data_IF_228960536347
#
_entry.id   IF_228960536347
#
_cell.length_a   1.000
_cell.length_b   1.000
_cell.length_c   1.000
_cell.angle_alpha   90.00
_cell.angle_beta   90.00
_cell.angle_gamma   90.00
#
_symmetry.space_group_name_H-M   'P 1'
#
loop_
_entity.id
_entity.type
_entity.pdbx_description
1 polymer ?
#
# COMPACT_ATOMS: atom_id res chain seq x y z
N UNK A 1 8.03 10.80 11.87
CA UNK A 1 7.51 10.30 10.91
C UNK A 1 8.29 9.50 9.90
N UNK A 2 9.44 10.08 9.74
CA UNK A 2 10.56 9.55 9.32
C UNK A 2 10.61 7.81 10.17
N UNK A 3 10.56 7.21 11.32
CA UNK A 3 10.58 6.05 11.66
C UNK A 3 10.31 5.35 11.15
N UNK A 4 8.85 5.67 10.82
CA UNK A 4 7.59 4.93 10.31
C UNK A 4 8.09 4.05 8.65
N UNK A 5 8.24 4.59 8.31
CA UNK A 5 8.99 4.91 6.22
C UNK A 5 10.01 4.43 6.61
N UNK A 6 11.12 3.92 7.40
CA UNK A 6 12.18 3.24 7.36
C UNK A 6 11.66 1.81 7.98
N UNK A 7 10.51 1.20 8.00
CA UNK A 7 10.36 -0.39 8.08
C UNK A 7 9.79 -0.85 6.40
N UNK A 8 9.74 -2.05 6.11
CA UNK A 8 8.50 -2.43 5.04
C UNK A 8 7.18 -2.16 5.35
N UNK A 9 7.15 -0.83 5.12
CA UNK A 9 5.82 -0.58 5.90
C UNK A 9 5.36 0.41 4.20
N UNK A 10 4.24 0.67 3.60
CA UNK A 10 3.56 1.26 2.91
C UNK A 10 2.85 2.29 3.19
N UNK A 11 3.34 3.46 2.32
CA UNK A 11 3.42 4.77 2.75
C UNK A 11 2.75 5.49 1.92
N UNK A 12 1.67 6.65 2.27
CA UNK A 12 1.29 7.50 1.01
C UNK A 12 1.37 8.70 1.22
N UNK A 13 1.52 9.73 0.29
CA UNK A 13 1.98 11.21 0.63
C UNK A 13 1.04 11.53 0.41
N UNK A 14 0.08 12.66 0.22
CA UNK A 14 -0.72 13.18 -0.43
C UNK A 14 -0.49 14.29 -0.99
N UNK A 15 -1.47 15.14 -1.85
CA UNK A 15 -0.82 16.65 -2.65
C UNK A 15 -0.71 17.66 -2.30
N UNK A 16 -1.73 17.92 -0.65
CA UNK A 16 -1.28 19.31 0.10
C UNK A 16 0.00 18.99 0.77
N UNK A 17 1.16 18.83 0.11
CA UNK A 17 2.22 18.33 1.30
C UNK A 17 2.49 19.91 0.51
N UNK A 18 2.59 20.89 1.98
CA UNK A 18 3.55 22.05 1.84
C UNK A 18 5.30 21.85 1.68
N UNK A 19 6.08 22.42 1.02
CA UNK A 19 6.96 22.18 0.76
C UNK A 19 8.13 21.30 1.27
N UNK A 20 7.74 21.63 2.60
CA UNK A 20 9.36 21.40 4.08
C UNK A 20 9.43 19.69 4.34
N UNK A 21 10.09 19.03 4.08
CA UNK A 21 10.37 17.84 4.69
C UNK A 21 10.07 16.50 4.06
N UNK A 22 10.11 16.52 2.60
CA UNK A 22 10.25 15.21 2.36
C UNK A 22 11.10 14.68 1.40
N UNK A 23 12.03 15.57 0.60
CA UNK A 23 13.25 15.35 -0.42
C UNK A 23 14.25 14.79 -0.14
N UNK A 24 14.42 13.82 1.19
CA UNK A 24 14.86 12.62 1.32
C UNK A 24 14.27 11.78 1.39
N UNK A 25 12.66 11.20 0.85
CA UNK A 25 12.20 10.36 1.05
C UNK A 25 12.02 9.43 -0.55
N UNK A 26 12.19 10.11 -1.41
CA UNK A 26 12.12 9.67 -3.01
C UNK A 26 13.28 8.15 -3.37
N UNK A 27 13.79 8.32 -2.12
CA UNK A 27 14.78 6.85 -1.98
C UNK A 27 14.04 5.79 -1.46
N UNK A 28 13.14 5.71 -0.57
CA UNK A 28 12.65 4.90 0.11
C UNK A 28 11.67 4.10 -0.50
N UNK A 29 11.92 2.89 -0.90
CA UNK A 29 11.08 1.65 -1.47
C UNK A 29 9.60 1.37 -0.58
N UNK A 30 8.31 1.38 -1.68
CA UNK A 30 7.19 1.57 -0.85
C UNK A 30 6.58 3.08 -0.38
N UNK A 31 6.77 4.04 -1.24
CA UNK A 31 5.92 5.20 -1.01
C UNK A 31 5.48 5.57 -2.24
N UNK A 32 4.17 5.98 -2.42
CA UNK A 32 2.94 6.59 -3.15
C UNK A 32 2.95 8.09 -3.13
N UNK A 33 3.10 8.65 -3.86
CA UNK A 33 2.88 10.56 -4.04
C UNK A 33 1.29 10.50 -4.74
N UNK A 34 0.28 10.43 -3.87
CA UNK A 34 -1.28 10.79 -4.31
C UNK A 34 -0.84 11.89 -5.26
N UNK A 35 -1.77 12.45 -5.72
CA UNK A 35 -2.43 13.50 -6.77
C UNK A 35 -3.18 13.98 -5.81
N UNK A 36 -4.39 13.19 -5.54
CA UNK A 36 -5.17 14.17 -4.55
C UNK A 36 -4.90 14.79 -2.78
N UNK A 37 -5.31 15.44 -2.60
CA UNK A 37 -4.94 16.33 -1.71
C UNK A 37 -6.17 15.32 -0.43
N UNK A 38 -5.34 15.59 0.96
CA UNK A 38 -6.72 15.15 1.88
C UNK A 38 -6.73 14.01 1.88
N UNK A 39 -8.11 14.02 2.56
CA UNK A 39 -8.87 12.45 1.96
C UNK A 39 -8.73 12.20 1.05
N UNK A 40 -8.44 12.29 -0.58
CA UNK A 40 -8.60 11.57 -1.41
C UNK A 40 -7.20 11.40 -1.73
N UNK A 41 -6.23 11.79 -1.46
CA UNK A 41 -4.69 10.97 -1.70
C UNK A 41 -5.09 9.90 -0.83
N UNK A 42 -5.89 9.79 0.22
CA UNK A 42 -5.29 8.46 1.14
C UNK A 42 -6.29 7.13 0.71
N UNK A 43 -6.91 7.70 -0.26
CA UNK A 43 -8.09 6.78 -1.21
C UNK A 43 -7.39 6.10 -2.11
N UNK A 44 -6.42 6.95 -2.94
CA UNK A 44 -5.86 6.71 -3.87
C UNK A 44 -4.35 6.11 -3.31
N UNK A 45 -4.14 5.69 -2.41
CA UNK A 45 -3.15 5.15 -1.80
C UNK A 45 -3.48 3.79 -1.55
N UNK A 46 -4.95 3.53 -0.83
CA UNK A 46 -5.33 2.42 -0.22
C UNK A 46 -5.70 1.79 -1.61
N UNK A 47 -6.20 2.11 -2.79
CA UNK A 47 -6.72 1.35 -3.68
C UNK A 47 -5.31 1.20 -4.73
N UNK A 48 -3.70 1.93 -4.91
CA UNK A 48 -2.59 1.99 -5.22
C UNK A 48 -2.08 0.30 -4.34
N UNK A 49 -1.97 0.21 -3.44
CA UNK A 49 -1.59 -0.89 -2.77
C UNK A 49 -2.80 -1.55 -2.51
N UNK A 50 -3.59 -1.63 -3.40
CA UNK A 50 -4.78 -2.84 -3.32
C UNK A 50 -5.17 -3.79 -2.00
N UNK A 51 -5.08 -2.66 -0.62
CA UNK A 51 -5.13 -2.78 0.29
C UNK A 51 -6.99 -3.66 1.30
N UNK A 52 -7.71 -3.58 0.46
CA UNK A 52 -9.27 -3.80 0.42
C UNK A 52 -9.18 -4.95 -0.33
N UNK A 53 -8.59 -5.39 -1.61
CA UNK A 53 -9.13 -6.56 -2.14
C UNK A 53 -9.39 -8.01 -0.71
N UNK A 54 -10.52 -8.27 -1.41
CA UNK A 54 -10.63 -9.57 -0.69
C UNK A 54 -9.73 -10.64 -1.63
N UNK A 55 -8.88 -11.81 -0.42
CA UNK A 55 -8.29 -12.76 -1.12
C UNK A 55 -9.15 -13.73 -2.04
N UNK A 56 -9.03 -14.10 -3.14
CA UNK A 56 -9.88 -14.92 -4.15
C UNK A 56 -9.39 -16.15 -3.39
N UNK A 57 -10.69 -16.47 -2.75
CA UNK A 57 -10.43 -17.98 -1.92
C UNK A 57 -9.57 -19.02 -3.16
N UNK A 58 -8.82 -19.39 -2.90
CA UNK A 58 -7.55 -20.14 -3.35
C UNK A 58 -8.87 -21.63 -3.33
N UNK A 59 -9.41 -22.14 -4.02
CA UNK A 59 -10.25 -23.58 -4.30
C UNK A 59 -9.59 -24.59 -3.65
N UNK A 60 -9.65 -25.54 -2.61
CA UNK A 60 -9.23 -25.84 -2.39
C UNK A 60 -8.38 -27.09 -2.97
N UNK A 61 -7.63 -27.33 -3.39
CA UNK A 61 -7.07 -28.41 -4.15
C UNK A 61 -7.79 -29.74 -4.05
N UNK A 62 -8.52 -30.30 -4.82
CA UNK A 62 -9.01 -31.66 -4.44
C UNK A 62 -8.20 -32.37 -4.25
N UNK A 63 -7.62 -32.94 -2.92
CA UNK A 63 -6.48 -34.07 -3.01
C UNK A 63 -7.75 -35.30 -3.41
N UNK A 64 -6.95 -36.08 -3.98
CA UNK A 64 -7.41 -37.43 -5.02
C UNK A 64 -7.66 -38.15 -3.54
N UNK A 65 -8.99 -38.62 -3.83
CA UNK A 65 -9.08 -39.58 -2.65
C UNK A 65 -8.78 -40.82 -3.01
N UNK A 66 -7.83 -41.64 -2.25
CA UNK A 66 -7.23 -42.14 -2.55
C UNK A 66 -8.36 -43.67 -2.18
N UNK A 67 -9.02 -44.07 -3.14
CA UNK A 67 -9.72 -45.81 -2.87
C UNK A 67 -8.82 -46.75 -2.36
N UNK A 68 -9.24 -46.82 -0.99
CA UNK A 68 -8.77 -48.02 -0.38
C UNK A 68 -9.89 -48.73 0.66
#
# INVERSE_FOLDING_TARGET
DEDMMRGNTLAVVVGNRHHEELSDIDELEGIYFAQGSYAHGIVEGIEHYNFLAQEEEQQPEKRPVEDV
#
